data_IF_629727869397
#
_entry.id   IF_629727869397
#
_cell.length_a   1.000
_cell.length_b   1.000
_cell.length_c   1.000
_cell.angle_alpha   90.00
_cell.angle_beta   90.00
_cell.angle_gamma   90.00
#
_symmetry.space_group_name_H-M   'P 1'
#
loop_
_entity.id
_entity.type
_entity.pdbx_description
1 polymer ?
#
# COMPACT_ATOMS: atom_id res chain seq x y z
N UNK A 1 -42.63 -6.05 17.62
CA UNK A 1 -41.32 -6.51 16.47
C UNK A 1 -39.95 -6.60 17.25
N UNK A 2 -39.81 -8.22 16.99
CA UNK A 2 -38.42 -8.18 17.61
C UNK A 2 -37.40 -8.65 16.71
N UNK A 3 -36.66 -7.26 17.00
CA UNK A 3 -35.43 -7.93 16.15
C UNK A 3 -34.29 -8.39 16.71
N UNK A 4 -34.40 -9.93 16.66
CA UNK A 4 -32.99 -10.36 17.06
C UNK A 4 -32.27 -10.54 16.15
N UNK A 5 -31.01 -9.41 16.43
CA UNK A 5 -30.15 -9.79 15.12
C UNK A 5 -28.92 -10.69 15.83
N UNK A 6 -29.46 -12.03 15.84
CA UNK A 6 -28.36 -13.24 15.92
C UNK A 6 -26.68 -12.92 15.29
N UNK A 7 -25.67 -12.11 16.26
CA UNK A 7 -24.60 -12.04 15.74
C UNK A 7 -23.80 -12.89 15.78
N UNK A 8 -23.57 -14.38 15.05
CA UNK A 8 -22.94 -15.35 14.77
C UNK A 8 -21.47 -14.64 15.30
N UNK A 9 -21.16 -14.36 16.64
CA UNK A 9 -19.79 -14.43 17.14
C UNK A 9 -19.02 -15.57 16.73
N UNK A 10 -18.11 -15.55 15.91
CA UNK A 10 -17.01 -16.49 15.82
C UNK A 10 -16.45 -16.97 16.53
N UNK A 11 -16.94 -18.27 16.85
CA UNK A 11 -15.81 -18.95 17.81
C UNK A 11 -14.56 -18.95 17.81
N UNK A 12 -13.67 -18.11 16.89
CA UNK A 12 -12.31 -17.89 16.74
C UNK A 12 -11.88 -16.98 17.67
N UNK A 13 -12.47 -16.53 18.62
CA UNK A 13 -11.63 -15.14 19.44
C UNK A 13 -10.60 -16.20 20.29
N UNK A 14 -9.48 -16.29 19.56
CA UNK A 14 -8.19 -16.77 20.25
C UNK A 14 -7.51 -17.28 19.98
N UNK A 15 -7.40 -17.63 18.41
CA UNK A 15 -6.01 -17.69 17.14
C UNK A 15 -5.35 -16.34 17.28
N UNK A 16 -3.99 -16.61 17.37
CA UNK A 16 -3.53 -15.29 16.38
C UNK A 16 -3.37 -15.73 15.16
N UNK A 17 -3.57 -14.79 14.97
CA UNK A 17 -3.47 -14.30 13.34
C UNK A 17 -2.09 -14.75 12.77
N UNK A 18 -2.38 -16.03 11.50
CA UNK A 18 -1.20 -16.28 11.14
C UNK A 18 -0.66 -15.33 9.60
N UNK A 19 0.41 -15.49 9.17
CA UNK A 19 1.07 -14.39 8.56
C UNK A 19 -0.19 -15.09 6.89
N UNK A 20 -0.39 -15.83 7.07
CA UNK A 20 -0.89 -16.93 5.73
C UNK A 20 -2.28 -16.16 5.30
N UNK A 21 -3.08 -16.11 6.45
CA UNK A 21 -4.59 -15.30 6.46
C UNK A 21 -4.70 -14.64 5.83
N UNK A 22 -3.74 -13.46 5.52
CA UNK A 22 -3.75 -12.37 4.97
C UNK A 22 -3.57 -12.79 3.62
N UNK A 23 -2.87 -13.74 2.96
CA UNK A 23 -3.61 -14.29 1.30
C UNK A 23 -4.26 -15.41 0.78
N UNK A 24 -4.80 -16.08 2.33
CA UNK A 24 -5.03 -17.42 2.29
C UNK A 24 -6.77 -17.82 2.13
N UNK A 25 -7.26 -16.62 3.25
CA UNK A 25 -8.61 -16.22 3.24
C UNK A 25 -9.14 -15.49 2.38
N UNK A 26 -10.54 -16.12 2.30
CA UNK A 26 -11.32 -16.08 1.04
C UNK A 26 -12.07 -14.57 1.02
N UNK A 27 -12.58 -14.48 -0.18
CA UNK A 27 -13.36 -12.87 -0.49
C UNK A 27 -14.72 -13.21 0.84
N UNK A 28 -15.45 -12.45 1.51
CA UNK A 28 -16.20 -12.40 2.35
C UNK A 28 -15.93 -12.50 4.12
N UNK A 29 -14.93 -13.57 3.66
CA UNK A 29 -14.35 -13.52 5.10
C UNK A 29 -14.01 -12.41 5.45
N UNK A 30 -13.82 -11.92 6.94
CA UNK A 30 -13.39 -11.04 7.88
C UNK A 30 -12.33 -11.39 8.75
N UNK A 31 -11.23 -10.05 9.13
CA UNK A 31 -9.98 -10.70 9.61
C UNK A 31 -9.77 -9.25 10.61
N UNK A 32 -9.07 -9.23 11.31
CA UNK A 32 -9.01 -8.48 12.69
C UNK A 32 -7.15 -7.69 12.20
N UNK A 33 -6.87 -6.55 11.40
CA UNK A 33 -6.18 -6.29 10.49
C UNK A 33 -5.70 -5.55 11.50
N UNK A 34 -4.33 -5.49 11.39
CA UNK A 34 -3.45 -3.71 11.80
C UNK A 34 -3.83 -3.18 10.68
N UNK A 35 -3.49 -1.46 10.45
CA UNK A 35 -3.75 -1.07 8.97
C UNK A 35 -2.88 -1.19 7.60
N UNK A 36 -1.50 -1.61 8.51
CA UNK A 36 -0.13 -2.18 7.32
C UNK A 36 -0.74 -3.48 7.28
N UNK A 37 -1.04 -4.14 8.15
CA UNK A 37 -1.35 -5.53 7.33
C UNK A 37 -2.49 -5.20 6.35
N UNK A 38 -3.71 -4.34 6.44
CA UNK A 38 -4.50 -4.07 5.98
C UNK A 38 -4.30 -3.67 4.53
N UNK A 39 -3.01 -2.73 4.29
CA UNK A 39 -2.85 -2.40 3.25
C UNK A 39 -1.94 -3.19 2.56
N UNK A 40 -1.12 -4.71 2.78
CA UNK A 40 -0.91 -5.41 1.97
C UNK A 40 -2.10 -6.24 1.27
N UNK A 41 -2.54 -6.63 2.27
CA UNK A 41 -3.98 -6.94 1.87
C UNK A 41 -4.67 -6.40 0.34
N UNK A 42 -4.86 -5.39 0.97
CA UNK A 42 -5.47 -4.44 -0.17
C UNK A 42 -4.60 -4.36 -1.46
N UNK A 43 -3.38 -4.52 -1.27
CA UNK A 43 -2.31 -4.41 -2.76
C UNK A 43 -2.84 -6.16 -3.08
N UNK A 44 -2.80 -6.82 -2.36
CA UNK A 44 -2.81 -8.11 -3.03
C UNK A 44 -4.16 -8.24 -4.03
N UNK A 45 -5.50 -7.43 -3.62
CA UNK A 45 -6.72 -7.58 -3.94
C UNK A 45 -6.65 -6.60 -4.94
N UNK A 46 -5.61 -5.22 -5.00
CA UNK A 46 -5.62 -4.55 -6.61
C UNK A 46 -4.27 -5.65 -7.48
N UNK A 47 -3.66 -6.46 -7.15
CA UNK A 47 -3.33 -7.05 -8.63
C UNK A 47 -1.79 -6.62 -8.84
N UNK A 48 -0.95 -6.19 -7.40
CA UNK A 48 0.24 -5.66 -7.43
C UNK A 48 1.21 -6.75 -7.51
N UNK A 49 2.29 -6.39 -8.35
CA UNK A 49 3.37 -7.39 -8.94
C UNK A 49 4.05 -6.71 -8.41
N UNK A 50 4.78 -5.54 -8.20
CA UNK A 50 5.80 -5.17 -7.83
C UNK A 50 6.14 -4.41 -6.37
N UNK A 51 6.59 -4.34 -4.99
CA UNK A 51 7.07 -3.31 -4.42
C UNK A 51 7.96 -3.54 -4.19
N UNK A 52 8.29 -2.25 -3.47
CA UNK A 52 10.15 -1.51 -2.81
C UNK A 52 9.93 -0.64 -1.80
N UNK A 53 10.66 -0.93 -0.80
CA UNK A 53 10.64 0.20 -0.01
C UNK A 53 12.09 0.37 1.15
N UNK A 54 12.13 1.61 1.63
CA UNK A 54 13.38 1.33 2.54
C UNK A 54 12.95 1.71 4.26
N UNK A 55 13.45 0.61 5.03
CA UNK A 55 12.66 0.49 6.22
C UNK A 55 12.36 2.00 6.87
N UNK A 56 11.31 1.70 7.30
CA UNK A 56 10.81 3.08 7.98
C UNK A 56 9.06 3.19 8.93
N UNK A 57 9.89 3.01 10.26
CA UNK A 57 8.06 3.49 11.31
C UNK A 57 7.47 4.65 10.81
N UNK A 58 6.18 4.72 10.74
CA UNK A 58 4.93 3.65 10.53
C UNK A 58 4.69 2.31 9.66
N UNK A 59 5.25 2.65 8.84
CA UNK A 59 5.09 1.96 7.76
C UNK A 59 5.79 0.12 7.81
N UNK A 60 6.95 0.03 8.71
CA UNK A 60 7.52 -1.38 8.45
C UNK A 60 7.01 -2.51 8.21
N UNK A 61 5.94 -2.16 8.95
CA UNK A 61 4.98 -4.02 9.50
C UNK A 61 4.82 -4.10 7.80
N UNK A 62 4.51 -3.33 6.77
CA UNK A 62 4.52 -3.36 5.65
C UNK A 62 5.08 -4.24 4.93
N UNK A 63 6.64 -3.76 4.65
CA UNK A 63 7.61 -4.08 4.78
C UNK A 63 7.80 -5.70 5.37
N UNK A 64 7.46 -6.17 6.51
CA UNK A 64 7.77 -7.28 7.23
C UNK A 64 6.73 -8.41 6.70
N UNK A 65 5.40 -8.07 5.97
CA UNK A 65 4.50 -8.89 5.80
C UNK A 65 5.03 -9.42 4.80
N UNK A 66 5.45 -8.25 3.42
CA UNK A 66 5.62 -8.48 1.72
C UNK A 66 6.76 -9.66 2.24
N UNK A 67 7.87 -9.51 2.63
CA UNK A 67 8.94 -10.34 2.90
C UNK A 67 8.76 -11.76 3.13
N UNK A 68 7.71 -12.06 3.96
CA UNK A 68 7.54 -13.78 4.08
C UNK A 68 6.64 -13.90 3.16
N UNK A 69 6.02 -12.85 2.23
CA UNK A 69 4.72 -13.81 1.84
C UNK A 69 5.19 -13.49 0.31
N UNK A 70 5.42 -12.83 -0.28
CA UNK A 70 6.13 -12.30 -1.57
C UNK A 70 6.08 -12.89 -2.60
N UNK A 71 6.89 -13.66 -2.26
CA UNK A 71 7.39 -15.44 -3.18
C UNK A 71 6.13 -16.24 -3.29
N UNK A 72 5.40 -16.60 -2.03
CA UNK A 72 4.31 -17.48 -2.39
C UNK A 72 3.10 -16.52 -2.95
N UNK A 73 2.60 -15.33 -2.87
CA UNK A 73 1.70 -14.45 -3.50
C UNK A 73 2.04 -13.84 -5.12
N UNK A 74 3.56 -14.22 -5.98
CA UNK A 74 4.16 -13.61 -7.28
C UNK A 74 3.98 -12.17 -7.12
N UNK A 75 4.49 -11.89 -5.70
CA UNK A 75 5.40 -10.58 -5.83
C UNK A 75 6.56 -10.19 -5.92
N UNK A 76 7.13 -9.58 -6.45
CA UNK A 76 9.00 -9.26 -6.70
C UNK A 76 8.58 -8.22 -5.70
N UNK A 77 9.42 -8.31 -4.30
CA UNK A 77 9.48 -7.18 -3.19
C UNK A 77 10.99 -7.11 -2.83
N UNK A 78 11.25 -5.79 -2.48
CA UNK A 78 12.75 -5.58 -2.13
C UNK A 78 12.77 -4.77 -1.19
N UNK A 79 13.82 -4.52 -0.52
CA UNK A 79 14.20 -3.96 0.16
C UNK A 79 15.46 -3.07 -0.28
N UNK A 80 15.19 -1.55 -1.08
CA UNK A 80 16.30 -1.04 -1.65
C UNK A 80 16.90 -0.38 -0.65
N UNK A 81 18.55 0.14 -0.76
CA UNK A 81 19.14 0.70 -0.52
C UNK A 81 18.67 2.56 0.26
N UNK A 82 17.82 2.81 -0.40
CA UNK A 82 17.38 4.12 0.05
C UNK A 82 15.88 4.36 -0.42
N UNK A 83 15.10 5.39 -0.13
CA UNK A 83 13.36 5.60 -0.81
C UNK A 83 13.74 6.50 -2.12
N UNK A 84 14.66 7.10 -2.88
CA UNK A 84 14.91 7.28 -3.79
C UNK A 84 14.44 6.25 -4.84
N UNK A 85 15.72 5.26 -4.60
CA UNK A 85 16.14 4.00 -5.21
C UNK A 85 14.24 3.06 -5.52
N UNK A 86 13.92 3.35 -3.77
CA UNK A 86 12.78 2.39 -4.13
C UNK A 86 11.76 2.65 -4.95
N UNK A 87 11.38 4.04 -4.83
CA UNK A 87 10.95 4.64 -5.72
C UNK A 87 11.26 4.69 -6.98
N UNK A 88 12.27 4.86 -7.49
CA UNK A 88 12.37 4.75 -8.59
C UNK A 88 12.49 3.32 -9.30
N UNK A 89 12.81 2.51 -8.11
CA UNK A 89 12.49 0.80 -9.43
C UNK A 89 10.74 0.41 -9.70
N UNK A 90 9.88 0.93 -8.62
CA UNK A 90 8.73 1.00 -8.34
C UNK A 90 8.37 1.85 -9.46
N UNK A 91 8.83 3.09 -9.85
CA UNK A 91 8.46 4.01 -10.90
C UNK A 91 8.54 3.35 -12.41
N UNK A 92 9.78 2.35 -12.69
CA UNK A 92 10.37 1.61 -13.57
C UNK A 92 9.19 0.42 -13.81
N UNK A 93 8.98 -0.69 -12.65
CA UNK A 93 8.43 -1.22 -12.65
C UNK A 93 6.69 -0.58 -13.48
N UNK A 94 6.39 0.48 -12.70
CA UNK A 94 4.67 1.13 -13.77
C UNK A 94 4.97 1.75 -14.72
N UNK A 95 5.92 1.71 -15.12
CA UNK A 95 6.38 2.25 -16.67
C UNK A 95 6.48 1.14 -17.77
N UNK A 96 6.94 -0.12 -16.91
CA UNK A 96 7.14 -1.19 -17.77
C UNK A 96 5.47 -2.19 -17.66
N UNK A 97 4.58 -1.41 -17.01
CA UNK A 97 3.30 -1.76 -17.39
C UNK A 97 2.36 -2.25 -15.75
N UNK A 98 3.62 -3.03 -14.94
CA UNK A 98 3.25 -3.57 -13.61
C UNK A 98 2.11 -2.61 -12.75
N UNK A 99 1.49 -2.90 -12.39
CA UNK A 99 1.54 -2.19 -10.66
C UNK A 99 2.39 -2.48 -9.77
N UNK A 100 2.53 -1.32 -9.11
CA UNK A 100 2.90 -1.41 -8.43
C UNK A 100 3.56 -0.40 -6.83
N UNK A 101 3.58 -0.89 -6.08
CA UNK A 101 3.68 -0.19 -4.67
C UNK A 101 4.79 -0.19 -4.34
N UNK A 102 5.20 1.50 -3.77
CA UNK A 102 6.32 2.01 -2.69
C UNK A 102 5.91 2.32 -1.53
N UNK A 103 6.13 1.95 -0.24
CA UNK A 103 6.07 2.83 0.40
C UNK A 103 7.12 3.44 1.29
N UNK A 104 6.95 4.50 2.50
CA UNK A 104 8.04 5.09 2.89
C UNK A 104 7.65 5.74 4.53
N UNK A 105 7.99 5.95 5.17
CA UNK A 105 8.21 6.87 6.15
C UNK A 105 8.09 8.32 5.47
N UNK A 106 7.50 9.50 5.83
CA UNK A 106 7.40 10.86 5.69
C UNK A 106 8.56 11.22 5.03
N UNK A 107 9.81 11.17 6.43
CA UNK A 107 10.49 12.01 5.98
C UNK A 107 11.32 11.40 4.38
N UNK A 108 11.20 10.28 4.26
CA UNK A 108 11.95 9.00 3.22
C UNK A 108 11.09 9.57 1.89
N UNK A 109 9.93 10.30 1.87
CA UNK A 109 9.25 10.68 0.69
C UNK A 109 10.72 12.65 0.29
N UNK A 110 11.24 13.15 1.09
CA UNK A 110 12.09 14.03 1.33
C UNK A 110 13.30 13.51 0.43
N UNK A 111 13.92 12.03 0.62
CA UNK A 111 14.34 11.88 -0.12
C UNK A 111 14.58 11.27 -1.36
N UNK A 112 13.09 10.73 -1.28
CA UNK A 112 12.43 10.26 -2.95
C UNK A 112 12.06 11.86 -3.73
N UNK A 113 12.31 12.86 -3.39
CA UNK A 113 11.14 13.58 -3.71
C UNK A 113 11.42 14.43 -4.99
N UNK A 114 13.02 13.94 -5.54
CA UNK A 114 12.96 13.97 -7.06
C UNK A 114 12.42 13.13 -7.83
N UNK A 115 12.38 11.66 -7.99
CA UNK A 115 11.83 10.81 -8.05
C UNK A 115 10.79 11.21 -7.91
N UNK A 116 10.04 11.54 -6.90
CA UNK A 116 8.15 11.68 -7.20
C UNK A 116 7.86 12.64 -8.05
N UNK A 117 8.68 13.96 -7.71
CA UNK A 117 8.25 14.84 -8.58
C UNK A 117 8.00 14.39 -10.07
N UNK A 118 9.20 13.90 -10.65
CA UNK A 118 9.52 13.27 -11.85
C UNK A 118 8.89 12.24 -12.39
N UNK A 119 8.62 10.96 -11.92
CA UNK A 119 7.29 10.57 -11.69
C UNK A 119 5.94 11.16 -11.81
N UNK A 120 5.23 12.31 -11.25
CA UNK A 120 4.49 12.57 -11.25
C UNK A 120 4.12 13.28 -12.78
N UNK A 121 5.08 13.86 -13.17
CA UNK A 121 4.67 14.70 -14.67
C UNK A 121 5.38 13.61 -15.70
N UNK A 122 5.74 12.61 -15.60
CA UNK A 122 6.12 11.72 -16.84
C UNK A 122 5.02 10.55 -16.80
N UNK A 123 4.11 10.57 -16.12
CA UNK A 123 3.40 9.71 -15.73
C UNK A 123 3.89 7.84 -15.42
N UNK A 124 2.13 6.72 -15.74
CA UNK A 124 3.01 5.65 -15.37
C UNK A 124 1.94 4.69 -16.46
N UNK A 125 2.58 3.68 -16.18
CA UNK A 125 1.42 3.10 -17.60
C UNK A 125 0.87 1.67 -16.95
N UNK A 126 1.15 1.07 -15.89
CA UNK A 126 0.43 0.17 -14.81
C UNK A 126 0.84 1.53 -13.91
N UNK A 127 -0.54 1.00 -12.68
CA UNK A 127 -0.98 1.72 -11.50
C UNK A 127 0.17 1.18 -10.65
N UNK A 128 -0.13 2.41 -9.79
CA UNK A 128 1.33 3.00 -9.00
C UNK A 128 0.61 3.66 -7.99
N UNK A 129 0.96 3.01 -6.62
CA UNK A 129 0.44 3.45 -5.39
C UNK A 129 1.61 4.21 -4.23
N UNK A 130 2.08 5.12 -4.12
CA UNK A 130 2.77 5.65 -3.01
C UNK A 130 2.42 5.98 -1.59
N UNK A 131 2.83 4.81 -0.97
CA UNK A 131 2.17 5.21 0.64
C UNK A 131 3.49 5.86 1.25
N UNK A 132 3.21 7.51 1.59
CA UNK A 132 3.33 8.21 2.63
C UNK A 132 2.65 7.83 4.30
N UNK A 133 3.89 7.22 5.13
CA UNK A 133 3.26 6.75 6.52
C UNK A 133 3.72 8.37 7.71
N UNK A 134 3.11 9.10 7.60
CA UNK A 134 2.94 10.04 8.25
C UNK A 134 3.34 9.90 10.46
N UNK A 135 4.14 10.45 10.81
CA UNK A 135 4.43 10.64 12.09
C UNK A 135 3.79 11.65 12.93
N UNK A 136 2.41 12.19 12.63
CA UNK A 136 2.30 13.43 13.95
C UNK A 136 2.33 13.22 15.07
N UNK A 137 3.07 14.19 15.66
CA UNK A 137 3.35 14.16 17.39
C UNK A 137 5.26 13.71 17.29
N UNK A 138 5.62 12.96 16.18
CA UNK A 138 7.04 12.45 16.21
C UNK A 138 7.08 11.70 17.08
N UNK A 139 6.46 10.68 17.32
CA UNK A 139 6.64 9.31 17.76
C UNK A 139 7.84 8.14 17.96
N UNK A 140 8.03 8.26 16.45
CA UNK A 140 9.52 7.58 16.34
C UNK A 140 9.92 8.58 15.02
N UNK A 141 10.16 9.73 15.20
CA UNK A 141 10.37 10.63 13.71
C UNK A 141 11.52 11.61 14.39
N UNK A 142 12.14 12.22 13.17
CA UNK A 142 12.93 13.64 13.92
C UNK A 142 12.21 14.71 13.72
N UNK A 143 11.15 14.75 12.90
CA UNK A 143 10.26 16.05 12.58
C UNK A 143 8.59 15.80 12.19
N UNK A 144 7.58 16.31 12.69
CA UNK A 144 6.58 16.22 11.83
C UNK A 144 6.32 16.83 10.20
N UNK A 145 5.66 16.33 9.67
CA UNK A 145 5.56 16.53 8.47
C UNK A 145 4.37 16.31 7.45
N UNK A 146 3.88 17.00 7.02
CA UNK A 146 2.28 16.27 6.03
C UNK A 146 2.58 16.60 4.73
N UNK A 147 2.50 15.04 4.36
CA UNK A 147 2.61 15.12 2.99
C UNK A 147 1.85 14.97 1.82
N UNK A 148 0.46 15.56 2.37
CA UNK A 148 -0.16 16.11 1.83
C UNK A 148 -0.17 17.06 0.71
N UNK A 149 1.28 17.85 1.22
CA UNK A 149 1.42 18.95 0.94
C UNK A 149 2.44 19.04 -0.46
N UNK A 150 3.11 17.94 0.13
CA UNK A 150 3.64 17.65 -1.07
C UNK A 150 3.11 16.92 -2.38
N UNK A 151 2.11 16.19 -1.97
CA UNK A 151 1.75 16.10 -3.16
C UNK A 151 0.62 16.28 -3.61
N UNK A 152 0.02 17.67 -3.08
CA UNK A 152 -0.41 18.91 -3.80
C UNK A 152 1.02 19.29 -4.53
N UNK A 153 1.56 19.62 -4.41
CA UNK A 153 2.78 20.27 -5.41
C UNK A 153 3.12 19.83 -6.75
N UNK A 154 3.47 18.31 -6.27
CA UNK A 154 3.14 17.02 -7.74
C UNK A 154 2.23 17.21 -8.37
N UNK A 155 1.32 17.69 -7.85
CA UNK A 155 0.04 17.50 -8.72
C UNK A 155 -1.10 15.72 -8.54
N UNK A 156 -0.44 15.18 -7.75
CA UNK A 156 -1.18 14.00 -7.28
C UNK A 156 -1.73 13.63 -6.44
N UNK A 157 -3.45 12.55 -6.98
CA UNK A 157 -4.39 12.48 -5.88
C UNK A 157 -3.43 11.55 -4.38
N UNK A 158 -4.71 12.34 -3.55
CA UNK A 158 -4.15 11.66 -2.08
C UNK A 158 -5.22 10.87 -1.92
N UNK A 159 -5.55 10.03 -1.19
CA UNK A 159 -6.32 8.98 -0.62
C UNK A 159 -5.54 9.27 0.89
N UNK A 160 -6.33 9.54 1.84
CA UNK A 160 -6.17 8.97 3.30
C UNK A 160 -7.63 8.65 4.08
N UNK A 161 -7.27 7.23 4.14
CA UNK A 161 -7.64 6.42 5.23
C UNK A 161 -7.88 6.47 6.35
N UNK A 162 -8.93 6.21 7.16
CA UNK A 162 -9.69 6.74 8.32
C UNK A 162 -8.92 5.62 9.70
N UNK A 163 -9.70 4.03 9.06
CA UNK A 163 -9.81 3.07 9.49
C UNK A 163 -8.80 1.91 8.98
N UNK A 164 -8.25 0.29 9.23
CA UNK A 164 -7.96 -0.27 8.69
C UNK A 164 -8.73 -0.78 7.26
N UNK A 165 -10.42 -1.16 7.13
CA UNK A 165 -10.62 -0.96 5.78
C UNK A 165 -10.77 -0.18 5.20
N UNK A 166 -10.86 1.03 5.07
CA UNK A 166 -10.60 2.10 3.95
C UNK A 166 -8.80 1.97 3.34
N UNK A 167 -7.79 1.46 4.77
CA UNK A 167 -6.50 1.11 3.90
C UNK A 167 -6.65 0.19 3.04
N UNK A 168 -7.16 -0.99 3.28
CA UNK A 168 -7.71 -2.26 1.90
C UNK A 168 -8.40 -1.58 0.83
N UNK A 169 -9.43 -1.03 0.91
CA UNK A 169 -9.90 -0.39 -0.32
C UNK A 169 -9.68 1.10 -0.66
N UNK A 170 -8.39 1.73 -0.48
CA UNK A 170 -8.23 2.49 -0.73
C UNK A 170 -6.51 2.35 -1.53
N UNK A 171 -6.41 1.07 -1.21
CA UNK A 171 -5.34 0.38 -2.44
C UNK A 171 -6.09 -0.09 -3.80
N UNK A 172 -7.11 -0.69 -3.82
CA UNK A 172 -7.71 -1.00 -5.12
C UNK A 172 -8.42 0.14 -5.31
N UNK A 173 -8.71 1.47 -5.04
CA UNK A 173 -9.14 2.72 -5.75
C UNK A 173 -7.63 3.30 -6.01
N UNK A 174 -6.68 3.58 -5.20
CA UNK A 174 -5.59 3.87 -5.96
C UNK A 174 -4.94 3.46 -7.38
N UNK A 175 -4.82 1.91 -7.05
CA UNK A 175 -4.29 1.93 -8.53
C UNK A 175 -5.58 1.73 -9.46
N UNK A 176 -6.96 1.97 -9.39
CA UNK A 176 -7.95 2.38 -10.48
C UNK A 176 -7.85 3.68 -11.17
N UNK A 177 -7.70 4.74 -10.21
CA UNK A 177 -7.45 6.23 -10.21
C UNK A 177 -6.20 6.29 -10.84
N UNK A 178 -4.95 5.85 -10.84
CA UNK A 178 -3.55 5.74 -11.58
C UNK A 178 -3.69 5.05 -12.83
N UNK A 179 -4.38 4.37 -12.97
CA UNK A 179 -4.28 3.21 -14.18
C UNK A 179 -5.53 4.29 -15.20
N UNK A 180 -6.26 4.90 -14.75
CA UNK A 180 -7.36 5.23 -15.91
C UNK A 180 -6.55 7.15 -15.85
N UNK A 181 -6.38 7.48 -14.78
CA UNK A 181 -5.49 8.86 -15.36
C UNK A 181 -3.62 8.74 -15.68
N UNK A 182 -3.31 7.60 -15.28
CA UNK A 182 -1.54 7.72 -16.07
C UNK A 182 -0.56 8.42 -14.78
N UNK A 183 -1.39 8.38 -14.02
CA UNK A 183 -0.75 9.11 -12.64
C UNK A 183 -0.92 8.35 -11.38
N UNK A 184 1.04 8.38 -10.65
CA UNK A 184 1.05 7.81 -9.50
C UNK A 184 -0.37 8.42 -8.42
N UNK A 185 -0.59 7.54 -7.36
CA UNK A 185 -1.29 7.80 -6.50
C UNK A 185 -1.13 7.81 -5.18
N UNK A 186 -1.19 9.04 -4.00
CA UNK A 186 -0.40 8.48 -2.96
C UNK A 186 -1.52 8.21 -1.80
N UNK A 187 -1.27 6.87 -0.99
CA UNK A 187 -2.62 7.08 0.15
C UNK A 187 -0.91 7.64 0.88
N UNK A 188 -2.22 8.49 1.67
CA UNK A 188 -1.61 9.11 3.24
C UNK A 188 -2.00 8.19 4.34
N UNK A 189 -1.05 7.60 5.35
CA UNK A 189 -1.68 7.50 6.48
C UNK A 189 -1.07 7.96 7.52
N UNK A 190 -1.28 7.61 8.85
CA UNK A 190 -0.61 8.18 9.54
C UNK A 190 -0.15 7.15 10.94
N UNK A 191 0.83 7.48 11.53
CA UNK A 191 1.40 6.17 12.74
C UNK A 191 -0.12 5.54 13.84
N UNK A 192 -1.34 6.27 13.99
CA UNK A 192 -2.18 6.19 14.35
C UNK A 192 -2.81 4.50 13.27
N UNK A 193 -3.21 5.31 12.44
CA UNK A 193 -4.18 4.45 11.21
C UNK A 193 -3.22 2.94 11.08
N UNK A 194 -1.88 3.24 10.29
CA UNK A 194 -1.36 2.15 10.62
C UNK A 194 -1.17 1.71 11.58
N UNK A 195 -1.08 1.53 12.90
CA UNK A 195 -1.41 0.54 13.99
C UNK A 195 -2.73 0.35 14.87
N UNK A 196 -3.61 0.86 14.23
CA UNK A 196 -4.74 0.83 15.00
C UNK A 196 -4.88 -0.79 14.17
N UNK A 197 -5.70 -1.67 14.69
CA UNK A 197 -6.36 -2.67 14.76
C UNK A 197 -7.75 -2.69 14.05
N UNK A 198 -8.26 -3.22 13.82
CA UNK A 198 -9.86 -3.19 12.90
C UNK A 198 -10.24 -4.61 12.65
N UNK A 199 -11.64 -4.77 12.44
CA UNK A 199 -12.03 -5.77 11.21
C UNK A 199 -12.37 -5.29 9.86
N UNK A 200 -11.86 -6.18 8.63
CA UNK A 200 -11.59 -5.90 7.56
C UNK A 200 -12.28 -7.58 6.75
N UNK A 201 -12.76 -6.76 5.84
CA UNK A 201 -13.73 -7.79 4.97
C UNK A 201 -12.88 -7.93 3.78
N UNK A 202 -12.38 -8.79 3.70
CA UNK A 202 -11.42 -9.35 2.30
C UNK A 202 -12.28 -9.52 1.11
N UNK A 203 -11.97 -8.79 -0.03
CA UNK A 203 -11.68 -9.24 -1.29
C UNK A 203 -11.04 -10.60 -1.98
N UNK A 204 -11.44 -10.45 -3.24
CA UNK A 204 -10.68 -11.47 -4.11
C UNK A 204 -9.03 -10.86 -3.80
N UNK A 205 -7.90 -12.10 -3.87
CA UNK A 205 -6.70 -11.52 -4.12
C UNK A 205 -6.76 -11.92 -5.64
N UNK A 206 -5.90 -11.02 -6.44
CA UNK A 206 -5.84 -10.84 -8.11
C UNK A 206 -4.35 -11.02 -8.28
N UNK A 207 -3.98 -12.07 -9.20
CA UNK A 207 -2.61 -12.02 -9.34
C UNK A 207 -2.32 -10.94 -10.06
N UNK A 208 -0.90 -11.00 -9.70
CA UNK A 208 -0.54 -10.36 -10.26
C UNK A 208 0.70 -9.92 -11.88
N UNK A 209 0.41 -9.24 -12.65
CA UNK A 209 1.29 -9.40 -13.72
C UNK A 209 2.41 -10.18 -13.52
N UNK A 210 3.01 -10.97 -14.37
CA UNK A 210 4.24 -11.19 -13.69
C UNK A 210 5.77 -10.61 -14.50
N UNK A 211 5.44 -9.92 -16.12
CA UNK A 211 6.34 -9.66 -16.70
C UNK A 211 5.50 -7.89 -17.45
N UNK A 212 6.51 -6.80 -17.15
CA UNK A 212 6.26 -6.29 -17.42
C UNK A 212 6.82 -5.70 -19.01
N UNK A 213 6.18 -5.02 -19.74
CA UNK A 213 6.60 -4.81 -21.41
C UNK A 213 6.63 -3.50 -21.51
N UNK A 214 7.62 -2.60 -22.09
CA UNK A 214 7.96 -1.83 -22.54
C UNK A 214 7.84 -1.75 -24.67
N UNK A 215 7.47 -0.97 -24.51
CA UNK A 215 6.82 -1.00 -26.22
C UNK A 215 7.30 0.59 -26.69
N UNK A 216 8.53 0.37 -27.45
CA UNK A 216 9.11 1.82 -27.32
C UNK A 216 8.34 2.19 -29.38
N UNK A 217 7.69 3.54 -28.93
CA UNK A 217 6.99 4.30 -30.06
C UNK A 217 7.49 4.59 -30.95
N UNK A 218 7.75 4.15 -32.47
CA UNK A 218 8.63 4.65 -33.08
C UNK A 218 8.24 6.14 -33.82
#
# INVERSE_FOLDING_TARGET
MNYNLKIKLDKNRGENLKIQDIYEKKQGEKLFLLGNEAAVRGALEAGISFASTYPGTPSSEIGNVLARIAEEVGVYFEFSVNEKVALEVSAAAAAAGLRSFVFMKHVGLNVAADAFMSTAYTGVRGGMIILSADDPSMHSSQNEQDNRIMAQLAGVPVLEPSHPQEMKDFMIYGINISEQFKIPVMIRTTTRVSHMRGVVELGEVKPGEKVGFFKKEE
#
